data_IF_784880546564
#
_entry.id   IF_784880546564
#
_cell.length_a   1.000
_cell.length_b   1.000
_cell.length_c   1.000
_cell.angle_alpha   90.00
_cell.angle_beta   90.00
_cell.angle_gamma   90.00
#
_symmetry.space_group_name_H-M   'P 1'
#
loop_
_entity.id
_entity.type
_entity.pdbx_description
1 polymer ?
#
# COMPACT_ATOMS: atom_id res chain seq x y z
N UNK A 1 -8.48 -16.65 -23.78
CA UNK A 1 -7.78 -17.46 -22.87
C UNK A 1 -6.47 -17.12 -22.35
N UNK A 2 -6.39 -17.05 -21.27
CA UNK A 2 -5.36 -16.44 -20.35
C UNK A 2 -4.00 -16.68 -20.35
N UNK A 3 -3.39 -16.02 -20.69
CA UNK A 3 -1.59 -15.96 -20.38
C UNK A 3 -0.99 -16.52 -18.85
N UNK A 4 -0.21 -17.50 -18.91
CA UNK A 4 -0.36 -17.94 -17.44
C UNK A 4 1.23 -16.56 -16.47
N UNK A 5 1.31 -15.61 -17.77
CA UNK A 5 2.06 -14.32 -17.61
C UNK A 5 1.38 -13.33 -17.64
N UNK A 6 -0.18 -12.73 -17.59
CA UNK A 6 -0.97 -12.40 -17.03
C UNK A 6 -1.47 -12.63 -15.72
N UNK A 7 -1.43 -13.70 -15.47
CA UNK A 7 -1.91 -14.61 -14.29
C UNK A 7 -0.69 -13.77 -12.95
N UNK A 8 0.46 -14.42 -13.21
CA UNK A 8 1.70 -13.52 -12.63
C UNK A 8 1.29 -11.91 -12.58
N UNK A 9 0.80 -11.29 -13.38
CA UNK A 9 0.78 -9.96 -13.05
C UNK A 9 -0.42 -9.45 -12.17
N UNK A 10 -1.49 -10.11 -13.16
CA UNK A 10 -2.99 -10.13 -11.80
C UNK A 10 -2.36 -10.28 -10.49
N UNK A 11 -1.82 -11.39 -10.28
CA UNK A 11 -1.30 -11.99 -8.81
C UNK A 11 -0.15 -10.64 -8.10
N UNK A 12 0.63 -10.07 -8.97
CA UNK A 12 1.70 -9.30 -8.48
C UNK A 12 0.83 -7.91 -8.00
N UNK A 13 -0.14 -7.31 -8.91
CA UNK A 13 -0.91 -5.70 -8.69
C UNK A 13 -1.88 -6.12 -7.65
N UNK A 14 -2.31 -7.45 -7.13
CA UNK A 14 -3.02 -7.95 -5.92
C UNK A 14 -2.44 -7.75 -4.79
N UNK A 15 -0.97 -7.79 -4.69
CA UNK A 15 -0.08 -7.78 -3.54
C UNK A 15 0.09 -6.50 -3.65
N UNK A 16 0.34 -5.60 -4.72
CA UNK A 16 1.13 -4.66 -4.50
C UNK A 16 0.03 -3.86 -3.98
N UNK A 17 -1.08 -3.50 -4.51
CA UNK A 17 -2.47 -2.82 -4.11
C UNK A 17 -2.95 -2.77 -2.84
N UNK A 18 -3.21 -4.20 -2.78
CA UNK A 18 -3.89 -4.53 -1.40
C UNK A 18 -3.42 -4.14 0.03
N UNK A 19 -3.69 -3.71 1.62
CA UNK A 19 -3.80 -4.09 2.82
C UNK A 19 -3.95 -5.26 3.01
N UNK A 20 -4.50 -6.12 2.91
CA UNK A 20 -4.95 -7.44 3.06
C UNK A 20 -5.52 -8.41 1.72
N UNK A 21 -4.21 -9.68 1.44
CA UNK A 21 -4.47 -9.92 0.25
C UNK A 21 -4.86 -11.34 0.70
N UNK A 22 -5.88 -12.09 0.34
CA UNK A 22 -7.16 -13.09 0.23
C UNK A 22 -7.04 -14.21 -0.93
N UNK A 23 -5.60 -14.86 -0.52
CA UNK A 23 -5.61 -16.31 -1.23
C UNK A 23 -6.54 -17.55 -1.09
N UNK A 24 -7.58 -17.85 -2.14
CA UNK A 24 -8.93 -18.54 -2.24
C UNK A 24 -8.65 -19.98 -2.56
N UNK A 25 -8.38 -20.96 -2.10
CA UNK A 25 -8.16 -22.40 -2.61
C UNK A 25 -9.19 -23.17 -2.57
N UNK A 26 -9.48 -24.38 -2.84
CA UNK A 26 -10.35 -25.67 -2.97
C UNK A 26 -9.67 -26.88 -2.25
N UNK A 27 -9.89 -27.73 -1.37
CA UNK A 27 -9.74 -28.85 -0.43
C UNK A 27 -8.73 -28.51 0.29
N UNK A 28 -7.53 -28.54 0.42
CA UNK A 28 -6.08 -28.92 1.17
C UNK A 28 -5.16 -27.87 0.71
N UNK A 29 -4.26 -27.50 1.69
CA UNK A 29 -3.23 -26.66 1.01
C UNK A 29 -2.01 -28.29 1.33
N UNK A 30 -1.73 -28.56 -0.11
CA UNK A 30 -0.89 -29.59 -0.53
C UNK A 30 -0.20 -29.04 -1.57
N UNK A 31 1.29 -29.54 -2.07
CA UNK A 31 2.23 -29.40 -3.01
C UNK A 31 1.33 -28.84 -4.02
N UNK A 32 0.35 -29.05 -4.35
CA UNK A 32 -0.42 -28.32 -5.74
C UNK A 32 -0.72 -27.10 -5.48
N UNK A 33 -0.95 -26.94 -4.36
CA UNK A 33 -2.10 -25.41 -4.38
C UNK A 33 -0.46 -24.56 -3.75
N UNK A 34 0.90 -24.93 -3.49
CA UNK A 34 1.73 -24.09 -3.12
C UNK A 34 2.41 -23.84 -4.97
N UNK A 35 3.14 -25.05 -5.50
CA UNK A 35 2.99 -24.88 -6.56
C UNK A 35 2.11 -23.88 -7.32
N UNK A 36 0.65 -23.71 -6.97
CA UNK A 36 0.08 -22.94 -7.67
C UNK A 36 0.35 -21.10 -7.44
N UNK A 37 1.41 -20.90 -5.94
CA UNK A 37 1.88 -19.86 -5.64
C UNK A 37 3.08 -20.12 -6.12
N UNK A 38 3.34 -20.83 -7.34
CA UNK A 38 5.06 -19.69 -7.88
C UNK A 38 4.59 -18.42 -8.53
N UNK A 39 4.00 -17.73 -8.42
CA UNK A 39 3.62 -16.69 -8.62
C UNK A 39 4.27 -15.78 -7.37
N UNK A 40 4.35 -15.98 -6.09
CA UNK A 40 4.84 -15.66 -5.03
C UNK A 40 6.87 -15.71 -5.16
N UNK A 41 6.90 -16.72 -5.76
CA UNK A 41 8.59 -17.34 -6.06
C UNK A 41 8.82 -16.19 -7.52
N UNK A 42 8.36 -16.02 -8.16
CA UNK A 42 8.31 -14.80 -9.47
C UNK A 42 7.92 -13.44 -9.20
N UNK A 43 7.67 -13.15 -7.83
CA UNK A 43 7.04 -11.89 -7.15
C UNK A 43 8.82 -11.40 -6.88
N UNK A 44 9.60 -12.49 -6.49
CA UNK A 44 10.76 -11.84 -5.84
C UNK A 44 11.95 -11.27 -7.07
N UNK A 45 11.20 -12.21 -8.23
CA UNK A 45 11.76 -11.76 -9.31
C UNK A 45 11.62 -10.31 -10.17
N UNK A 46 9.78 -9.94 -10.11
CA UNK A 46 9.24 -9.36 -10.47
C UNK A 46 8.75 -8.28 -9.34
N UNK A 47 8.94 -7.67 -8.58
CA UNK A 47 9.29 -6.81 -7.50
C UNK A 47 10.87 -6.76 -6.85
N UNK A 48 11.62 -5.59 -7.72
CA UNK A 48 12.78 -5.15 -6.50
C UNK A 48 12.05 -3.99 -5.63
N UNK A 49 12.31 -4.47 -4.47
CA UNK A 49 12.18 -3.48 -3.58
C UNK A 49 13.06 -2.31 -3.52
N UNK A 50 14.33 -2.68 -4.36
CA UNK A 50 15.49 -1.55 -4.02
C UNK A 50 15.89 -1.80 -5.45
N UNK A 51 16.47 -0.27 -6.25
CA UNK A 51 17.37 -0.35 -7.73
C UNK A 51 18.91 -0.52 -7.52
N UNK A 52 19.35 -1.13 -5.96
CA UNK A 52 20.63 -1.06 -5.73
C UNK A 52 21.20 -3.01 -5.58
N UNK A 53 20.22 -3.34 -5.24
CA UNK A 53 20.45 -4.99 -4.82
C UNK A 53 21.44 -5.71 -5.80
N UNK A 54 22.63 -6.42 -5.94
CA UNK A 54 23.17 -7.23 -6.03
C UNK A 54 22.33 -8.80 -5.61
N UNK A 55 22.18 -9.30 -6.57
CA UNK A 55 21.81 -11.12 -6.63
C UNK A 55 22.43 -11.36 -5.26
N UNK A 56 21.89 -11.62 -4.55
CA UNK A 56 22.61 -12.57 -3.53
C UNK A 56 22.81 -11.93 -2.00
N UNK A 57 22.18 -10.31 -1.54
CA UNK A 57 22.69 -9.80 -0.38
C UNK A 57 21.67 -10.46 0.52
N UNK A 58 21.62 -11.35 1.21
CA UNK A 58 20.16 -11.96 2.34
C UNK A 58 20.03 -11.04 3.41
N UNK A 59 20.62 -9.93 3.22
CA UNK A 59 20.36 -9.26 4.84
C UNK A 59 19.28 -8.22 4.70
N UNK A 60 18.60 -7.52 3.33
CA UNK A 60 17.62 -6.85 3.47
C UNK A 60 15.82 -7.09 4.03
N UNK A 61 15.94 -8.21 5.05
CA UNK A 61 14.65 -8.97 5.21
C UNK A 61 14.11 -7.53 6.37
N UNK A 62 14.54 -6.97 6.53
CA UNK A 62 13.58 -5.64 7.26
C UNK A 62 12.51 -4.63 6.57
N UNK A 63 13.13 -4.33 5.39
CA UNK A 63 12.29 -3.39 4.66
C UNK A 63 11.39 -4.31 3.93
N UNK A 64 11.27 -5.20 3.74
CA UNK A 64 9.82 -6.05 3.03
C UNK A 64 8.52 -5.73 3.97
N UNK A 65 8.82 -5.43 4.88
CA UNK A 65 7.60 -5.68 6.46
C UNK A 65 6.50 -4.28 6.38
N UNK A 66 7.52 -3.05 5.20
CA UNK A 66 6.01 -1.96 4.99
C UNK A 66 5.39 -2.18 4.02
N UNK A 67 5.46 -2.87 2.72
CA UNK A 67 5.01 -2.92 1.60
C UNK A 67 3.97 -3.99 1.47
N UNK A 68 4.45 -5.26 1.85
CA UNK A 68 3.36 -6.50 1.87
C UNK A 68 1.88 -5.99 2.37
N UNK A 69 0.79 -6.59 2.07
CA UNK A 69 -0.46 -6.73 2.68
C UNK A 69 -0.11 -7.81 3.67
N UNK A 70 -1.45 -7.44 4.73
CA UNK A 70 -1.93 -8.91 5.55
C UNK A 70 -1.81 -9.62 4.47
N UNK A 71 -2.04 -11.71 4.50
CA UNK A 71 -2.19 -12.58 4.04
C UNK A 71 -3.24 -13.45 4.84
N UNK A 72 -4.16 -13.63 4.12
CA UNK A 72 -5.10 -14.64 4.84
C UNK A 72 -5.30 -15.52 3.76
N UNK A 73 -5.48 -17.05 3.95
CA UNK A 73 -5.58 -18.14 3.13
C UNK A 73 -7.06 -18.61 3.46
N UNK A 74 -7.84 -18.85 2.52
CA UNK A 74 -9.13 -19.01 2.78
C UNK A 74 -9.14 -20.77 1.72
N UNK A 75 -9.31 -21.77 2.84
CA UNK A 75 -9.71 -23.36 2.17
C UNK A 75 -10.56 -23.54 2.36
N UNK A 76 -11.39 -23.14 0.82
CA UNK A 76 -12.90 -23.84 0.25
C UNK A 76 -13.03 -25.16 0.44
N UNK A 77 -14.31 -26.28 1.03
CA UNK A 77 -14.69 -26.79 0.92
C UNK A 77 -13.91 -27.91 1.77
N UNK A 78 -13.16 -27.72 2.83
CA UNK A 78 -12.29 -28.54 3.48
C UNK A 78 -12.90 -29.38 4.19
N UNK A 79 -11.80 -30.78 3.98
CA UNK A 79 -12.71 -32.14 4.13
C UNK A 79 -11.25 -32.71 5.55
N UNK A 80 -10.55 -32.20 5.84
CA UNK A 80 -9.33 -32.57 6.92
C UNK A 80 -10.09 -32.31 8.47
N UNK A 81 -10.00 -33.26 9.47
CA UNK A 81 -10.21 -33.20 10.63
C UNK A 81 -8.60 -32.03 11.00
N UNK A 82 -8.88 -30.63 11.79
CA UNK A 82 -7.68 -30.03 12.03
C UNK A 82 -7.13 -30.49 13.27
N UNK A 83 -6.36 -31.59 12.56
CA UNK A 83 -5.58 -32.43 13.92
C UNK A 83 -4.31 -32.49 13.60
N UNK A 84 -3.47 -32.67 14.54
CA UNK A 84 -2.66 -33.15 14.22
C UNK A 84 -1.66 -33.77 15.84
N UNK A 85 -1.16 -34.86 15.77
CA UNK A 85 -0.65 -36.04 16.45
C UNK A 85 -2.15 -36.47 17.49
N UNK A 86 -3.16 -36.95 17.05
CA UNK A 86 -4.37 -37.03 17.70
C UNK A 86 -4.75 -36.00 18.76
N UNK A 87 -3.90 -34.78 18.60
CA UNK A 87 -4.54 -33.38 19.56
C UNK A 87 -5.21 -31.85 18.24
N UNK A 88 -6.19 -31.67 18.37
CA UNK A 88 -7.00 -30.80 17.69
C UNK A 88 -5.87 -29.30 17.49
N UNK A 89 -5.43 -28.91 16.42
CA UNK A 89 -5.39 -28.08 16.08
C UNK A 89 -6.15 -26.72 15.66
N UNK A 90 -5.49 -25.65 15.61
CA UNK A 90 -5.94 -24.32 14.88
C UNK A 90 -6.17 -23.92 13.50
N UNK A 91 -6.91 -23.24 13.02
CA UNK A 91 -6.73 -23.32 11.62
C UNK A 91 -5.31 -22.57 11.20
N UNK A 92 -4.97 -21.80 12.17
CA UNK A 92 -3.56 -21.02 11.71
C UNK A 92 -1.98 -22.06 11.98
N UNK A 93 -2.51 -22.62 12.86
CA UNK A 93 -1.82 -23.76 12.58
C UNK A 93 -1.67 -24.98 11.75
N UNK A 94 -2.82 -25.32 11.45
CA UNK A 94 -2.50 -25.61 9.91
C UNK A 94 -2.10 -25.44 9.06
N UNK A 95 -1.80 -23.74 8.73
CA UNK A 95 -1.70 -23.34 7.84
C UNK A 95 0.33 -23.60 8.17
N UNK A 96 0.48 -22.97 9.59
CA UNK A 96 1.82 -23.08 9.57
C UNK A 96 2.97 -24.65 9.79
N UNK A 97 2.05 -25.43 9.75
CA UNK A 97 2.42 -27.08 9.73
C UNK A 97 2.25 -27.03 8.06
N UNK A 98 1.57 -26.56 7.08
CA UNK A 98 1.57 -26.81 5.44
C UNK A 98 3.15 -26.34 5.01
N UNK A 99 3.10 -25.08 5.71
CA UNK A 99 4.74 -24.10 5.03
C UNK A 99 5.60 -24.59 5.75
N UNK A 100 5.57 -25.40 6.61
CA UNK A 100 6.88 -25.94 7.53
C UNK A 100 8.17 -26.16 6.29
N UNK A 101 9.25 -26.05 6.84
CA UNK A 101 10.42 -26.24 5.77
C UNK A 101 10.82 -28.00 6.23
N UNK A 102 11.71 -28.50 4.93
CA UNK A 102 12.35 -29.49 5.38
C UNK A 102 13.57 -29.60 4.83
N UNK A 103 14.43 -30.38 6.03
CA UNK A 103 15.44 -30.44 6.63
C UNK A 103 16.48 -31.15 5.51
N UNK A 104 17.60 -30.01 4.78
CA UNK A 104 18.05 -31.29 3.71
C UNK A 104 18.51 -29.97 2.48
N UNK A 105 19.01 -30.05 1.51
CA UNK A 105 19.41 -29.13 0.82
C UNK A 105 19.94 -30.03 -0.81
N UNK A 106 19.00 -31.09 -0.97
CA UNK A 106 18.89 -31.67 -2.38
C UNK A 106 17.82 -30.56 -3.47
N UNK A 107 17.79 -30.85 -4.26
CA UNK A 107 16.99 -30.25 -5.60
C UNK A 107 15.74 -30.28 -5.28
N UNK A 108 15.30 -31.60 -4.77
CA UNK A 108 13.73 -31.86 -4.43
C UNK A 108 13.59 -30.90 -3.26
N UNK A 109 14.01 -30.76 -1.87
CA UNK A 109 13.79 -30.36 -1.12
C UNK A 109 13.77 -28.60 -1.10
N UNK A 110 14.81 -28.03 -1.91
CA UNK A 110 14.73 -26.86 -2.10
C UNK A 110 13.65 -25.98 -3.07
N UNK A 111 13.02 -26.90 -4.03
CA UNK A 111 11.93 -26.69 -4.63
C UNK A 111 10.85 -26.90 -4.22
N UNK A 112 10.84 -27.73 -2.66
CA UNK A 112 9.74 -27.63 -1.94
C UNK A 112 9.83 -26.79 -0.95
N UNK A 113 10.90 -26.52 -0.85
CA UNK A 113 11.02 -25.18 0.10
C UNK A 113 10.91 -23.86 -0.51
N UNK A 114 11.07 -23.76 -1.39
CA UNK A 114 10.76 -21.96 -2.26
C UNK A 114 9.40 -21.72 -1.77
N UNK A 115 8.72 -21.56 -2.25
CA UNK A 115 7.48 -21.24 -1.99
C UNK A 115 7.03 -20.94 -0.43
N UNK A 116 7.32 -21.87 0.22
CA UNK A 116 7.05 -21.73 1.86
C UNK A 116 8.21 -20.35 2.22
N UNK A 117 9.67 -20.65 1.62
CA UNK A 117 10.09 -19.75 2.25
C UNK A 117 9.68 -18.44 1.75
N UNK A 118 9.03 -18.22 0.88
CA UNK A 118 9.15 -16.84 -0.21
C UNK A 118 7.37 -16.29 0.72
N UNK A 119 6.71 -17.14 0.93
CA UNK A 119 5.08 -16.91 1.76
C UNK A 119 5.75 -16.17 2.76
N UNK A 120 6.47 -17.60 3.74
CA UNK A 120 7.14 -16.46 5.34
C UNK A 120 7.50 -15.67 5.01
N UNK A 121 8.45 -15.21 3.79
CA UNK A 121 9.49 -14.13 3.68
C UNK A 121 8.27 -12.85 3.37
N UNK A 122 7.59 -12.62 2.47
CA UNK A 122 6.53 -11.87 2.03
C UNK A 122 5.41 -11.32 3.02
N UNK A 123 5.11 -12.11 3.98
CA UNK A 123 3.71 -12.37 4.67
C UNK A 123 4.27 -13.13 6.22
N UNK A 124 4.84 -12.13 6.75
CA UNK A 124 5.28 -12.52 8.31
C UNK A 124 4.13 -12.51 9.20
N UNK A 125 2.80 -11.44 9.02
CA UNK A 125 1.73 -12.24 10.09
C UNK A 125 0.81 -12.99 8.80
N UNK A 126 0.16 -14.11 9.48
CA UNK A 126 -0.62 -14.86 8.12
C UNK A 126 -1.62 -15.23 9.00
N UNK A 127 -2.59 -15.51 8.13
CA UNK A 127 -4.33 -16.03 8.70
C UNK A 127 -4.76 -17.27 7.98
N UNK A 128 -5.40 -17.82 8.72
CA UNK A 128 -6.29 -19.49 7.85
C UNK A 128 -7.34 -19.43 8.33
N UNK A 129 -8.42 -19.71 7.34
CA UNK A 129 -9.65 -19.66 7.36
C UNK A 129 -10.06 -21.19 6.66
N UNK A 130 -10.49 -22.39 7.32
CA UNK A 130 -11.03 -22.95 6.51
C UNK A 130 -12.57 -23.25 6.53
N UNK A 131 -13.31 -23.24 5.13
CA UNK A 131 -14.65 -23.22 5.14
C UNK A 131 -15.18 -24.11 4.54
N UNK A 132 -16.06 -24.96 5.69
CA UNK A 132 -16.93 -26.42 4.47
C UNK A 132 -17.56 -25.90 3.76
N UNK A 133 -18.12 -27.07 3.05
CA UNK A 133 -18.55 -27.26 1.83
C UNK A 133 -20.19 -26.68 2.09
N UNK A 134 -20.77 -25.57 1.19
CA UNK A 134 -21.76 -24.43 1.80
C UNK A 134 -23.17 -25.34 1.98
N UNK A 135 -22.80 -26.19 0.66
CA UNK A 135 -24.50 -27.17 0.83
C UNK A 135 -24.04 -28.32 0.01
N UNK A 136 -25.30 -28.81 -0.37
CA UNK A 136 -24.75 -30.16 -1.43
C UNK A 136 -24.93 -29.53 -2.39
N UNK A 137 -23.67 -30.72 -3.25
CA UNK A 137 -23.10 -30.44 -4.95
C UNK A 137 -24.41 -30.38 -5.50
N UNK A 138 -25.49 -30.72 -5.66
CA UNK A 138 -27.05 -30.40 -6.44
C UNK A 138 -27.53 -28.83 -6.43
N UNK A 139 -26.83 -28.58 -5.36
CA UNK A 139 -27.78 -27.17 -5.11
C UNK A 139 -26.77 -26.14 -4.66
N UNK A 140 -25.52 -26.26 -5.26
CA UNK A 140 -24.45 -24.91 -5.59
C UNK A 140 -24.46 -24.68 -6.64
N UNK A 141 -24.79 -24.88 -7.96
CA UNK A 141 -25.37 -23.71 -9.18
C UNK A 141 -26.45 -22.71 -8.47
N UNK A 142 -27.38 -22.89 -7.28
CA UNK A 142 -27.80 -21.70 -7.14
C UNK A 142 -27.34 -21.09 -5.41
N UNK A 143 -26.37 -21.22 -5.09
CA UNK A 143 -26.03 -20.73 -4.08
C UNK A 143 -25.81 -19.34 -3.98
N UNK A 144 -25.94 -18.54 -4.90
CA UNK A 144 -25.90 -17.11 -4.62
C UNK A 144 -27.57 -16.81 -4.57
N UNK A 145 -28.70 -17.64 -4.66
CA UNK A 145 -30.05 -17.53 -4.49
C UNK A 145 -30.41 -17.91 -3.06
N UNK A 146 -29.22 -19.26 -2.50
CA UNK A 146 -29.63 -19.55 -1.33
C UNK A 146 -29.81 -18.42 -0.15
N UNK A 147 -30.87 -18.33 0.69
CA UNK A 147 -30.74 -18.05 2.12
C UNK A 147 -29.86 -18.47 3.16
N UNK A 148 -28.79 -18.09 4.37
CA UNK A 148 -28.00 -18.15 5.08
C UNK A 148 -29.36 -19.63 5.61
N UNK A 149 -30.28 -19.91 5.93
CA UNK A 149 -30.83 -20.75 6.81
C UNK A 149 -30.33 -22.25 5.98
N UNK A 150 -30.52 -22.15 4.58
CA UNK A 150 -30.62 -23.18 3.59
C UNK A 150 -29.32 -23.41 3.23
N UNK A 151 -28.41 -22.85 3.31
CA UNK A 151 -26.61 -23.17 4.05
C UNK A 151 -26.29 -24.34 5.06
N UNK A 152 -25.06 -25.04 4.90
CA UNK A 152 -24.86 -25.60 5.85
C UNK A 152 -24.29 -25.04 7.10
N UNK A 153 -24.88 -24.71 8.60
CA UNK A 153 -24.83 -23.63 9.87
C UNK A 153 -23.19 -23.39 9.85
N UNK A 154 -22.55 -24.47 9.83
CA UNK A 154 -21.09 -24.29 10.35
C UNK A 154 -20.38 -23.48 9.14
N UNK A 155 -20.96 -23.81 8.27
CA UNK A 155 -20.42 -22.88 6.94
C UNK A 155 -20.63 -21.47 6.80
N UNK A 156 -21.59 -21.01 7.53
CA UNK A 156 -22.51 -19.79 8.13
C UNK A 156 -21.79 -19.21 8.70
N UNK A 157 -21.32 -20.01 10.08
CA UNK A 157 -20.46 -19.27 10.99
C UNK A 157 -19.07 -18.92 10.70
N UNK A 158 -18.69 -20.12 9.90
CA UNK A 158 -16.94 -20.03 9.13
C UNK A 158 -16.96 -18.21 8.73
N UNK A 159 -17.98 -18.19 7.67
CA UNK A 159 -18.17 -17.19 7.08
C UNK A 159 -18.35 -15.36 7.32
N UNK A 160 -19.20 -15.86 8.41
CA UNK A 160 -19.36 -14.81 9.17
C UNK A 160 -18.14 -14.34 9.63
N UNK A 161 -17.35 -15.54 10.67
CA UNK A 161 -16.04 -14.85 11.68
C UNK A 161 -14.90 -14.09 10.01
N UNK A 162 -14.57 -15.12 9.43
CA UNK A 162 -13.93 -14.59 8.14
C UNK A 162 -14.42 -13.30 7.73
N UNK A 163 -15.36 -12.57 7.51
CA UNK A 163 -15.93 -11.11 7.16
C UNK A 163 -15.55 -10.18 8.36
N UNK A 164 -16.02 -10.64 9.80
CA UNK A 164 -15.55 -10.25 10.84
C UNK A 164 -14.51 -10.04 11.32
N UNK A 165 -13.16 -10.90 11.16
CA UNK A 165 -11.95 -10.86 10.83
C UNK A 165 -11.51 -9.43 9.82
N UNK A 166 -12.01 -9.86 8.71
CA UNK A 166 -11.17 -9.08 7.58
C UNK A 166 -11.55 -7.58 7.72
N UNK A 167 -12.97 -7.53 8.40
CA UNK A 167 -13.36 -5.74 8.82
C UNK A 167 -12.94 -5.00 9.71
N UNK A 168 -12.58 -5.61 10.66
CA UNK A 168 -11.95 -6.01 12.29
C UNK A 168 -9.78 -5.26 11.43
N UNK A 169 -9.32 -6.61 11.17
CA UNK A 169 -7.79 -6.12 11.20
C UNK A 169 -7.45 -5.66 9.91
N UNK A 170 -8.58 -5.70 8.72
CA UNK A 170 -7.79 -4.99 7.36
C UNK A 170 -7.55 -3.59 7.50
N UNK A 171 -6.34 -2.94 7.57
CA UNK A 171 -5.82 -1.94 7.68
C UNK A 171 -6.36 -0.68 6.78
N UNK A 172 -5.74 0.88 6.49
CA UNK A 172 -5.96 1.16 5.77
C UNK A 172 -4.60 0.83 4.61
N UNK A 173 -4.43 0.76 3.54
CA UNK A 173 -3.33 0.36 2.73
C UNK A 173 -2.33 1.57 2.71
N UNK A 174 -1.18 1.56 3.50
CA UNK A 174 0.29 2.30 3.49
C UNK A 174 1.23 2.18 2.73
N UNK A 175 1.64 3.47 2.22
CA UNK A 175 3.21 3.34 1.31
C UNK A 175 4.10 3.26 2.80
N UNK A 176 5.64 3.06 2.96
CA UNK A 176 7.07 2.98 3.58
C UNK A 176 6.85 4.80 3.95
N UNK A 177 7.20 5.03 5.46
CA UNK A 177 6.72 5.67 6.21
C UNK A 177 5.42 6.20 6.62
N UNK A 178 4.71 5.48 6.47
CA UNK A 178 3.38 4.94 7.32
C UNK A 178 2.38 6.18 6.56
N UNK A 179 2.55 6.49 5.32
CA UNK A 179 1.63 7.53 4.42
C UNK A 179 0.37 6.39 3.88
N UNK A 180 -0.73 6.96 4.23
CA UNK A 180 -1.76 6.14 4.43
C UNK A 180 -2.39 6.47 2.56
N UNK A 181 -2.92 5.35 1.76
CA UNK A 181 -2.83 5.84 0.70
C UNK A 181 -4.52 6.12 0.66
N UNK A 182 -4.98 7.22 -0.08
CA UNK A 182 -6.11 7.59 -0.59
C UNK A 182 -6.78 7.33 -1.99
N UNK A 183 -7.57 7.52 -2.60
CA UNK A 183 -8.22 6.95 -3.56
C UNK A 183 -7.63 7.77 -5.09
N UNK A 184 -7.45 8.81 -4.96
CA UNK A 184 -6.44 9.32 -5.88
C UNK A 184 -5.34 9.02 -5.70
N UNK A 185 -4.23 8.89 -4.99
CA UNK A 185 -3.02 7.93 -5.03
C UNK A 185 -2.85 6.73 -5.29
N UNK A 186 -4.19 5.96 -4.68
CA UNK A 186 -4.22 4.62 -5.25
C UNK A 186 -4.71 4.12 -6.79
N UNK A 187 -5.49 5.41 -7.40
CA UNK A 187 -5.75 5.08 -9.25
C UNK A 187 -4.09 5.86 -9.74
N UNK A 188 -3.17 6.70 -9.15
CA UNK A 188 -2.26 6.53 -9.88
C UNK A 188 -1.27 5.38 -9.55
N UNK A 189 -1.15 4.69 -8.04
CA UNK A 189 -0.38 3.82 -8.33
C UNK A 189 -0.83 2.81 -9.55
N UNK A 190 -1.93 2.63 -9.37
CA UNK A 190 -2.86 1.09 -10.44
C UNK A 190 -1.71 2.14 -12.10
N UNK A 191 -2.50 2.89 -12.35
CA UNK A 191 -1.57 3.86 -13.45
C UNK A 191 -0.29 3.20 -13.30
N UNK A 192 0.62 3.78 -12.89
CA UNK A 192 2.04 3.83 -13.04
C UNK A 192 2.19 1.91 -12.84
N UNK A 193 2.14 1.24 -12.26
CA UNK A 193 2.35 0.02 -12.53
C UNK A 193 1.91 -0.66 -13.63
N UNK A 194 0.95 -0.67 -14.16
CA UNK A 194 -0.09 -1.10 -15.18
C UNK A 194 0.59 -0.56 -16.86
N UNK A 195 1.07 0.91 -16.48
CA UNK A 195 2.16 1.38 -17.76
C UNK A 195 3.46 0.62 -17.72
N UNK A 196 4.12 0.71 -16.56
CA UNK A 196 5.01 -0.33 -16.76
C UNK A 196 5.06 -1.79 -16.98
N UNK A 197 3.94 -2.42 -16.55
CA UNK A 197 4.03 -4.02 -17.08
C UNK A 197 3.58 -3.85 -18.29
N UNK A 198 2.94 -2.85 -18.95
CA UNK A 198 2.46 -3.07 -20.27
C UNK A 198 3.72 -2.31 -21.41
N UNK A 199 4.69 -1.57 -20.65
CA UNK A 199 6.01 -1.17 -21.55
C UNK A 199 7.03 -2.51 -21.54
N UNK A 200 6.70 -3.71 -21.08
CA UNK A 200 7.50 -4.72 -20.93
C UNK A 200 8.37 -4.73 -19.76
N UNK A 201 8.08 -3.83 -19.02
CA UNK A 201 9.43 -3.76 -17.31
C UNK A 201 8.77 -4.11 -16.68
N UNK A 202 9.32 -4.49 -15.43
CA UNK A 202 9.23 -5.07 -13.97
C UNK A 202 8.93 -3.76 -12.89
N UNK A 203 7.50 -3.85 -12.81
CA UNK A 203 7.44 -3.03 -11.90
C UNK A 203 8.29 -2.97 -10.48
N UNK A 204 9.04 -1.84 -9.68
CA UNK A 204 9.76 -1.54 -8.75
C UNK A 204 9.46 -0.67 -7.66
N UNK A 205 9.10 -1.39 -6.62
CA UNK A 205 7.67 -0.86 -5.52
C UNK A 205 8.33 0.89 -5.17
N UNK A 206 9.88 0.80 -4.53
CA UNK A 206 10.33 1.96 -4.46
C UNK A 206 10.86 3.02 -5.71
N UNK A 207 11.09 2.64 -6.52
CA UNK A 207 11.00 3.06 -8.07
C UNK A 207 9.77 3.99 -8.65
N UNK A 208 8.70 3.60 -8.57
CA UNK A 208 7.32 4.01 -8.84
C UNK A 208 6.82 5.03 -7.72
N UNK A 209 6.97 4.58 -6.43
CA UNK A 209 6.98 5.43 -5.11
C UNK A 209 7.58 6.49 -5.30
N UNK A 210 8.43 6.65 -5.19
CA UNK A 210 9.82 8.26 -5.62
C UNK A 210 9.24 8.50 -6.56
N UNK A 211 8.91 8.01 -7.68
CA UNK A 211 8.67 8.93 -8.91
C UNK A 211 7.02 9.53 -8.51
N UNK A 212 6.62 9.38 -8.24
CA UNK A 212 5.30 9.57 -8.28
C UNK A 212 5.31 10.63 -6.83
N UNK A 213 6.05 9.99 -5.73
CA UNK A 213 6.45 11.11 -4.64
C UNK A 213 6.96 12.41 -5.13
N UNK A 214 7.84 12.21 -6.27
CA UNK A 214 8.13 13.68 -6.72
C UNK A 214 7.27 14.11 -7.91
N UNK A 215 6.36 13.96 -8.29
CA UNK A 215 5.27 14.49 -9.05
C UNK A 215 4.15 15.15 -7.85
N UNK A 216 3.80 14.43 -6.89
CA UNK A 216 2.87 14.77 -6.08
C UNK A 216 3.35 16.20 -5.01
N UNK A 217 4.92 15.85 -4.60
CA UNK A 217 5.44 16.93 -3.86
C UNK A 217 5.47 18.21 -4.46
N UNK A 218 5.97 17.92 -6.01
CA UNK A 218 6.40 19.04 -6.94
C UNK A 218 4.49 19.76 -7.06
N UNK A 219 3.54 19.15 -7.25
CA UNK A 219 2.31 19.68 -7.70
C UNK A 219 1.81 19.95 -6.15
N UNK A 220 1.85 19.73 -4.92
CA UNK A 220 1.78 19.91 -3.50
C UNK A 220 2.33 21.68 -3.30
N UNK A 221 3.41 21.37 -3.68
CA UNK A 221 4.18 22.77 -3.95
C UNK A 221 3.32 23.72 -4.26
N UNK A 222 3.28 23.08 -6.06
CA UNK A 222 2.76 24.33 -6.53
C UNK A 222 1.06 24.92 -5.58
N UNK A 223 0.08 24.09 -5.54
CA UNK A 223 -0.95 24.74 -5.04
C UNK A 223 -0.47 25.48 -3.09
N UNK A 224 -0.03 25.17 -2.64
CA UNK A 224 0.43 25.65 -1.59
C UNK A 224 1.15 27.20 -1.63
N UNK A 225 1.88 27.11 -2.85
CA UNK A 225 2.66 28.59 -2.99
C UNK A 225 1.25 29.71 -3.62
N UNK A 226 0.10 29.33 -4.70
CA UNK A 226 -0.58 29.43 -5.13
C UNK A 226 -1.99 30.07 -3.73
N UNK A 227 -1.72 28.83 -3.01
CA UNK A 227 -2.83 29.15 -2.05
C UNK A 227 -2.37 30.60 -1.05
N UNK A 228 -1.21 30.36 -0.59
CA UNK A 228 -0.35 31.85 -0.16
C UNK A 228 -0.87 33.17 -0.99
N UNK A 229 -0.06 32.80 -2.13
CA UNK A 229 -0.66 34.05 -3.24
C UNK A 229 -2.25 34.49 -2.97
N UNK A 230 -3.26 33.41 -3.10
CA UNK A 230 -4.36 33.77 -2.87
C UNK A 230 -4.66 34.64 -1.71
N UNK A 231 -3.89 33.75 -0.31
CA UNK A 231 -4.41 34.58 0.64
C UNK A 231 -3.67 35.70 1.28
N UNK A 232 -2.74 35.90 0.71
CA UNK A 232 -2.31 37.83 0.79
C UNK A 232 -2.68 38.53 -0.06
N UNK A 233 -3.41 38.13 -1.33
CA UNK A 233 -3.98 39.10 -2.17
C UNK A 233 -5.64 38.97 -1.43
N UNK A 234 -5.58 38.62 -0.42
CA UNK A 234 -7.09 38.49 0.04
C UNK A 234 -7.28 39.40 1.05
N UNK A 235 -6.16 39.11 1.87
CA UNK A 235 -6.17 39.56 3.61
C UNK A 235 -4.97 40.92 3.83
N UNK A 236 -4.10 41.41 2.72
CA UNK A 236 -3.63 42.47 2.93
C UNK A 236 -3.93 43.58 2.01
N UNK A 237 -4.53 44.71 2.47
CA UNK A 237 -5.01 45.77 2.13
C UNK A 237 -3.76 46.38 2.40
N UNK A 238 -2.97 47.01 0.89
CA UNK A 238 -1.87 48.43 0.80
C UNK A 238 -2.43 49.57 1.11
N UNK A 239 -1.53 50.60 1.30
CA UNK A 239 -0.76 50.12 2.48
C UNK A 239 -1.55 49.86 3.78
N UNK A 240 -0.37 48.84 4.37
CA UNK A 240 -0.58 48.54 5.73
C UNK A 240 -0.03 49.49 6.85
N UNK A 241 -0.85 49.34 7.82
CA UNK A 241 -0.16 50.31 8.87
C UNK A 241 1.10 50.39 9.53
N UNK A 242 1.26 49.31 9.46
CA UNK A 242 2.61 48.44 10.35
C UNK A 242 3.23 47.73 9.78
N UNK A 243 4.63 47.21 9.82
CA UNK A 243 5.19 46.12 9.16
C UNK A 243 4.73 44.60 10.17
N UNK A 244 4.30 44.95 11.42
CA UNK A 244 4.12 44.14 11.99
C UNK A 244 2.73 43.39 11.60
N UNK A 245 1.75 44.06 11.32
CA UNK A 245 0.54 43.58 10.44
C UNK A 245 0.85 42.80 9.51
N UNK A 246 1.51 43.43 8.50
CA UNK A 246 2.41 42.55 7.50
C UNK A 246 2.50 41.00 7.44
N UNK A 247 3.40 41.31 8.94
CA UNK A 247 4.50 39.88 9.17
C UNK A 247 2.88 38.88 9.93
N UNK A 248 2.03 39.18 10.35
CA UNK A 248 1.20 38.73 11.76
C UNK A 248 0.25 37.94 10.31
N UNK A 249 -0.10 38.61 9.53
CA UNK A 249 -1.09 38.41 7.78
C UNK A 249 0.16 37.35 7.22
N UNK A 250 1.22 37.26 6.89
CA UNK A 250 2.04 36.21 6.53
C UNK A 250 2.24 35.15 7.11
N UNK A 251 2.40 35.72 8.39
CA UNK A 251 2.67 34.05 9.06
C UNK A 251 1.90 33.18 8.78
N UNK A 252 0.27 33.85 9.05
CA UNK A 252 -1.01 32.80 8.75
C UNK A 252 -1.22 32.80 7.65
N UNK A 253 -1.28 33.44 6.41
CA UNK A 253 -0.82 32.58 4.93
C UNK A 253 0.10 31.77 5.11
N UNK A 254 1.43 31.52 5.16
CA UNK A 254 2.51 30.78 5.53
C UNK A 254 2.05 29.33 5.99
N UNK A 255 1.49 29.42 7.37
CA UNK A 255 1.05 28.35 8.32
C UNK A 255 -0.13 27.63 7.30
N UNK A 256 -0.98 28.15 6.96
CA UNK A 256 -1.88 27.87 5.99
C UNK A 256 -1.66 26.31 4.74
N UNK A 257 -0.81 27.53 4.27
CA UNK A 257 0.08 26.93 3.19
C UNK A 257 0.76 25.80 3.22
N UNK A 258 1.58 25.95 4.26
CA UNK A 258 2.23 24.82 5.05
C UNK A 258 1.31 23.25 4.82
N UNK A 259 0.33 23.74 5.51
CA UNK A 259 -0.40 22.67 6.07
C UNK A 259 -1.63 22.02 5.12
N UNK A 260 -1.80 22.91 3.80
CA UNK A 260 -2.06 22.64 2.78
C UNK A 260 -1.02 21.55 1.93
N UNK A 261 0.22 21.65 1.70
CA UNK A 261 1.54 21.26 1.11
C UNK A 261 1.57 19.94 2.17
N UNK A 262 1.69 19.55 3.30
CA UNK A 262 1.33 18.47 4.16
C UNK A 262 0.89 17.82 3.90
N UNK A 263 -0.69 18.24 3.94
CA UNK A 263 -1.68 17.12 3.23
C UNK A 263 -1.58 16.51 2.66
N UNK A 264 -0.60 17.04 1.39
CA UNK A 264 -0.50 15.86 0.28
C UNK A 264 0.99 15.69 -0.02
N UNK A 265 1.70 16.18 0.38
CA UNK A 265 3.06 15.50 0.08
C UNK A 265 3.15 14.63 0.93
N UNK A 266 4.16 13.75 0.54
CA UNK A 266 4.63 12.32 0.83
C UNK A 266 6.49 11.86 0.39
N UNK A 267 6.95 11.13 1.53
CA UNK A 267 8.22 10.46 1.24
C UNK A 267 9.17 11.92 0.91
N UNK A 268 9.19 12.66 1.33
CA UNK A 268 9.79 14.19 1.16
C UNK A 268 10.71 14.06 2.12
N UNK A 269 11.95 12.81 2.66
CA UNK A 269 12.60 12.53 3.76
C UNK A 269 13.76 13.71 3.59
N UNK A 270 13.81 13.91 2.41
CA UNK A 270 15.12 15.34 2.79
C UNK A 270 14.28 16.77 2.74
N UNK A 271 12.87 16.70 2.83
CA UNK A 271 12.03 18.15 2.96
C UNK A 271 12.34 19.18 1.91
N UNK A 272 13.24 18.95 0.85
CA UNK A 272 13.88 19.41 -0.33
C UNK A 272 12.66 20.47 -1.04
N UNK A 273 11.15 19.17 -0.74
CA UNK A 273 10.08 20.48 -1.27
C UNK A 273 9.49 21.55 -0.34
N UNK A 274 9.69 21.11 0.96
CA UNK A 274 9.33 22.13 1.72
C UNK A 274 10.26 22.88 1.77
N UNK A 275 11.31 22.85 2.10
CA UNK A 275 11.93 23.84 1.89
C UNK A 275 12.28 24.77 0.54
N UNK A 276 12.31 24.28 -0.35
CA UNK A 276 11.38 25.21 -1.39
C UNK A 276 10.42 26.11 -1.44
N UNK A 277 9.49 25.03 -0.85
CA UNK A 277 8.14 25.87 -0.61
C UNK A 277 8.36 26.99 0.13
N UNK A 278 9.19 27.05 1.51
CA UNK A 278 9.93 28.50 2.32
C UNK A 278 10.71 29.48 1.59
N UNK A 279 11.62 28.56 0.86
CA UNK A 279 12.14 29.65 -0.33
C UNK A 279 11.60 30.33 -1.17
N UNK A 280 10.57 29.53 -1.78
CA UNK A 280 9.36 30.26 -2.73
C UNK A 280 8.72 31.90 -1.80
N UNK A 281 8.00 31.45 -0.79
CA UNK A 281 7.54 32.13 0.40
C UNK A 281 8.24 33.63 0.67
N UNK A 282 9.45 33.14 1.41
CA UNK A 282 10.44 34.28 1.35
C UNK A 282 10.91 35.18 -0.13
N UNK A 283 11.15 34.40 -0.69
CA UNK A 283 11.19 35.57 -2.17
C UNK A 283 9.74 36.45 -2.24
N UNK A 284 8.11 35.49 -2.04
CA UNK A 284 7.30 36.63 -2.16
C UNK A 284 7.23 37.59 -0.82
N UNK A 285 8.04 36.96 0.33
CA UNK A 285 7.93 38.46 1.32
C UNK A 285 8.42 39.28 1.12
N UNK A 286 10.07 39.25 0.64
CA UNK A 286 11.14 39.73 0.18
C UNK A 286 10.85 41.27 -0.81
N UNK A 287 9.85 40.54 -2.14
CA UNK A 287 9.10 41.49 -2.80
C UNK A 287 7.85 42.31 -2.21
N UNK A 288 7.26 41.84 -1.27
CA UNK A 288 6.19 42.46 -0.17
C UNK A 288 6.90 43.44 0.58
N UNK A 289 8.19 43.30 0.92
CA UNK A 289 9.12 44.10 1.82
C UNK A 289 9.30 45.30 0.49
N UNK A 290 9.90 44.64 -0.37
CA UNK A 290 9.93 46.37 -1.93
C UNK A 290 8.72 46.62 -2.10
N UNK A 291 8.34 46.25 -2.20
CA UNK A 291 6.98 47.12 -2.27
C UNK A 291 6.11 47.98 -1.17
N UNK A 292 6.24 47.54 0.38
CA UNK A 292 5.99 48.64 1.44
C UNK A 292 7.34 49.55 1.63
N UNK A 293 8.05 49.01 0.63
CA UNK A 293 9.75 50.23 1.13
C UNK A 293 8.39 51.41 -0.10
N UNK A 294 8.35 51.05 -1.30
CA UNK A 294 8.01 51.74 -2.54
C UNK A 294 7.03 52.62 -2.09
N UNK A 295 5.62 52.05 -1.49
CA UNK A 295 4.83 52.67 -0.96
C UNK A 295 4.98 53.85 0.00
N UNK A 296 5.57 53.50 0.93
CA UNK A 296 6.74 53.86 2.34
C UNK A 296 6.96 55.55 1.48
N UNK A 297 8.11 55.33 0.81
CA UNK A 297 8.55 56.70 -0.10
C UNK A 297 7.49 57.15 -0.99
N UNK A 298 6.61 56.84 -1.29
CA UNK A 298 5.87 57.36 -2.44
C UNK A 298 4.62 58.58 -1.40
N UNK A 299 4.49 57.55 -0.39
CA UNK A 299 3.81 58.53 0.81
C UNK A 299 4.29 59.89 1.33
N UNK A 300 5.88 59.37 1.55
CA UNK A 300 6.62 60.79 1.76
C UNK A 300 6.60 61.77 0.91
N UNK A 301 6.36 61.54 -0.59
CA UNK A 301 6.78 62.62 -1.79
C UNK A 301 5.54 63.56 -1.80
N UNK A 302 4.52 63.20 -1.17
CA UNK A 302 3.25 64.30 -1.18
C UNK A 302 2.87 65.06 0.00
#
# INVERSE_FOLDING_TARGET
>A
KGSTQNDTWIFALAVLLSSTLVYNSIGTIDQTALDKLHFVTELSEHIKTKASSIPGDRNDTSEFVGFFPAFVWTVRDFTLQLEHDGKPISEDDYLEHALELKTGNTEKEQTFNLPRKCIRLFFPTRKCFVLECPTKRKKLPFLEQMEDSELEPEFVEQAKLFCRYVYWTSREKTLPGGHVVTGNLLAKLVKAYVDTISSGNVPCLENEILALAEIENRAAMQEAVACYEQLMEQSVELPTETLQELLDVHKNCEEQAVKKFLARSFKDEKQQFQLELMVGNNKTATFIEDICLFVSEASQLK
#
